data_IF_194215427332
#
_entry.id   IF_194215427332
#
_cell.length_a   1.000
_cell.length_b   1.000
_cell.length_c   1.000
_cell.angle_alpha   90.00
_cell.angle_beta   90.00
_cell.angle_gamma   90.00
#
_symmetry.space_group_name_H-M   'P 1'
#
loop_
_entity.id
_entity.type
_entity.pdbx_description
1 polymer ?
#
# COMPACT_ATOMS: atom_id res chain seq x y z
N UNK A 1 -9.28 -12.53 14.69
CA UNK A 1 -9.15 -12.06 12.97
C UNK A 1 -8.88 -12.82 12.42
N UNK A 2 -9.94 -13.01 11.25
CA UNK A 2 -10.13 -13.92 9.93
C UNK A 2 -8.63 -13.92 9.09
N UNK A 3 -8.00 -14.65 8.77
CA UNK A 3 -6.80 -14.57 7.65
C UNK A 3 -7.65 -14.97 6.17
N UNK A 4 -7.66 -14.28 5.29
CA UNK A 4 -8.15 -14.63 4.28
C UNK A 4 -7.32 -15.46 3.41
N UNK A 5 -6.17 -14.78 3.37
CA UNK A 5 -5.57 -15.34 2.60
C UNK A 5 -4.52 -16.96 3.13
N UNK A 6 -5.21 -17.23 3.88
CA UNK A 6 -5.11 -18.87 4.62
C UNK A 6 -5.96 -20.12 3.62
N UNK A 7 -7.00 -19.19 3.05
CA UNK A 7 -7.60 -20.21 2.27
C UNK A 7 -7.59 -20.69 0.63
N UNK A 8 -7.59 -21.78 0.49
CA UNK A 8 -7.12 -21.90 -0.79
C UNK A 8 -7.70 -21.19 -1.94
N UNK A 9 -8.73 -21.15 -1.84
CA UNK A 9 -9.56 -20.16 -3.18
C UNK A 9 -8.74 -18.89 -2.92
N UNK A 10 -7.79 -18.11 -2.06
CA UNK A 10 -7.00 -17.05 -2.33
C UNK A 10 -6.59 -17.18 -3.10
N UNK A 11 -6.02 -16.14 -4.13
CA UNK A 11 -5.25 -15.85 -5.07
C UNK A 11 -3.41 -15.66 -4.34
N UNK A 12 -4.03 -15.03 -2.62
CA UNK A 12 -2.14 -14.83 -2.00
C UNK A 12 -2.03 -16.09 -0.98
N UNK A 13 -3.07 -17.09 -1.43
CA UNK A 13 -2.91 -18.49 -0.51
C UNK A 13 -1.12 -18.83 -1.11
N UNK A 14 -0.54 -18.89 -2.36
CA UNK A 14 0.52 -18.81 -2.66
C UNK A 14 1.86 -18.40 -2.03
N UNK A 15 1.51 -17.56 -1.14
CA UNK A 15 2.20 -17.19 -0.20
C UNK A 15 2.72 -17.71 1.39
N UNK A 16 1.46 -18.57 1.58
CA UNK A 16 1.31 -19.35 2.73
C UNK A 16 2.40 -19.93 3.42
N UNK A 17 3.11 -20.39 2.01
CA UNK A 17 4.47 -21.58 2.60
C UNK A 17 5.75 -20.94 2.65
N UNK A 18 5.71 -19.57 2.52
CA UNK A 18 6.85 -18.39 2.48
C UNK A 18 7.17 -18.43 3.73
N UNK A 19 8.74 -18.33 4.19
CA UNK A 19 9.25 -17.66 5.45
C UNK A 19 8.59 -16.09 5.32
N UNK A 20 8.62 -15.66 6.51
CA UNK A 20 9.21 -14.20 6.75
C UNK A 20 9.84 -13.85 5.66
N UNK A 21 11.02 -14.36 5.79
CA UNK A 21 11.79 -13.20 4.87
C UNK A 21 11.55 -13.06 3.46
N UNK A 22 11.01 -14.29 2.82
CA UNK A 22 10.64 -14.64 1.66
C UNK A 22 9.28 -13.39 0.84
N UNK A 23 8.66 -13.56 2.26
CA UNK A 23 7.60 -12.92 1.89
C UNK A 23 7.64 -11.20 2.20
N UNK A 24 8.53 -10.91 2.89
CA UNK A 24 9.45 -9.56 2.56
C UNK A 24 9.92 -9.03 1.65
N UNK A 25 10.43 -9.82 1.06
CA UNK A 25 11.53 -10.19 -0.30
C UNK A 25 10.48 -9.86 -1.26
N UNK A 26 9.17 -10.59 -1.15
CA UNK A 26 8.18 -10.87 -2.44
C UNK A 26 7.56 -9.64 -2.14
N UNK A 27 7.54 -8.86 -1.11
CA UNK A 27 6.75 -7.33 -0.83
C UNK A 27 7.56 -6.41 -1.45
N UNK A 28 8.83 -6.37 -1.23
CA UNK A 28 9.50 -5.22 -1.65
C UNK A 28 9.49 -4.94 -3.15
N UNK A 29 9.76 -6.26 -3.73
CA UNK A 29 9.63 -6.20 -4.99
C UNK A 29 8.74 -5.97 -5.80
N UNK A 30 7.48 -6.33 -5.44
CA UNK A 30 6.03 -5.89 -5.86
C UNK A 30 5.83 -4.25 -5.55
N UNK A 31 6.10 -3.78 -3.91
CA UNK A 31 6.30 -2.81 -3.86
C UNK A 31 6.99 -1.91 -4.72
N UNK A 32 7.99 -1.74 -5.09
CA UNK A 32 9.40 -0.91 -5.99
C UNK A 32 9.14 -1.22 -7.36
N UNK A 33 8.61 -2.63 -7.73
CA UNK A 33 8.59 -2.46 -9.14
C UNK A 33 6.93 -2.29 -9.97
N UNK A 34 5.79 -2.15 -9.26
CA UNK A 34 4.43 -2.05 -9.74
C UNK A 34 3.95 -0.58 -8.76
N UNK A 35 3.82 -0.57 -7.10
CA UNK A 35 3.16 0.31 -6.69
C UNK A 35 3.63 1.51 -6.78
N UNK A 36 5.32 1.37 -6.43
CA UNK A 36 5.87 2.77 -6.11
C UNK A 36 5.91 3.56 -7.64
N UNK A 37 6.22 2.90 -8.51
CA UNK A 37 6.00 3.68 -10.08
C UNK A 37 4.74 4.21 -10.52
N UNK A 38 3.55 3.21 -10.02
CA UNK A 38 2.35 4.11 -10.38
C UNK A 38 2.08 4.91 -9.75
N UNK A 39 2.49 4.83 -7.88
CA UNK A 39 2.52 6.18 -7.58
C UNK A 39 3.19 7.51 -7.59
N UNK A 40 4.61 7.07 -8.37
CA UNK A 40 5.30 7.93 -8.61
C UNK A 40 4.48 8.95 -9.85
N UNK A 41 4.19 8.10 -10.62
CA UNK A 41 3.94 8.82 -12.25
C UNK A 41 2.45 8.80 -12.24
N UNK A 42 2.03 8.28 -11.97
CA UNK A 42 0.58 8.28 -11.94
C UNK A 42 -0.94 8.62 -10.81
N UNK A 43 -0.86 8.50 -9.63
CA UNK A 43 -1.53 8.67 -8.67
C UNK A 43 -0.87 10.12 -8.11
N UNK A 44 0.40 10.45 -7.47
CA UNK A 44 0.94 11.73 -6.78
C UNK A 44 0.89 12.62 -7.89
N UNK A 45 0.87 12.98 -8.86
CA UNK A 45 0.63 13.97 -10.11
C UNK A 45 -1.00 14.61 -9.94
N UNK A 46 -1.44 13.67 -9.17
CA UNK A 46 -3.25 14.34 -9.27
C UNK A 46 -3.33 14.62 -7.87
N UNK A 47 -2.24 14.78 -7.05
CA UNK A 47 -2.57 15.19 -5.60
C UNK A 47 -3.15 16.69 -5.30
N UNK A 48 -2.44 17.67 -6.22
CA UNK A 48 -2.78 19.13 -6.35
C UNK A 48 -4.18 19.38 -6.81
N UNK A 49 -4.87 18.45 -7.43
CA UNK A 49 -6.12 18.41 -7.78
C UNK A 49 -7.44 18.00 -6.70
N UNK A 50 -6.88 17.47 -5.84
CA UNK A 50 -7.77 16.96 -4.68
C UNK A 50 -8.80 18.70 -3.98
N UNK A 51 -9.82 18.39 -3.57
CA UNK A 51 -10.43 19.34 -2.55
C UNK A 51 -9.73 19.24 -1.22
N UNK A 52 -9.36 18.20 -0.56
CA UNK A 52 -8.56 17.86 0.50
C UNK A 52 -7.77 17.23 0.32
N UNK A 53 -6.74 17.29 1.26
CA UNK A 53 -5.83 16.26 1.41
C UNK A 53 -5.27 16.00 2.79
N UNK A 54 -5.16 14.82 2.69
CA UNK A 54 -5.03 13.94 4.72
C UNK A 54 -3.58 13.91 4.51
N UNK A 55 -2.61 14.39 5.69
CA UNK A 55 -1.20 13.43 5.34
C UNK A 55 -1.14 12.64 6.51
N UNK A 56 -0.82 11.93 6.39
CA UNK A 56 -0.73 10.50 7.80
C UNK A 56 0.35 10.82 7.97
N UNK A 57 0.49 10.53 9.50
CA UNK A 57 2.05 10.22 10.32
C UNK A 57 1.77 9.22 11.03
N UNK A 58 2.90 8.66 11.52
CA UNK A 58 3.22 7.50 12.73
C UNK A 58 1.97 6.95 13.13
N UNK A 59 1.67 5.58 13.11
CA UNK A 59 0.69 4.90 13.66
C UNK A 59 -0.76 5.22 13.18
N UNK A 60 -1.07 5.91 11.82
CA UNK A 60 -1.63 6.31 10.99
C UNK A 60 -2.67 7.76 11.05
N UNK A 61 -2.22 8.03 12.29
CA UNK A 61 -2.60 9.55 12.61
C UNK A 61 -2.57 10.97 11.79
N UNK A 62 -3.48 11.59 11.57
CA UNK A 62 -3.35 12.64 10.50
C UNK A 62 -2.91 13.83 11.20
N UNK A 63 -1.90 14.22 10.66
CA UNK A 63 -0.88 15.12 11.43
C UNK A 63 -0.75 16.74 10.47
N UNK A 64 -1.44 16.48 9.06
CA UNK A 64 -2.15 17.72 8.23
C UNK A 64 -3.30 17.89 7.58
N UNK A 65 -3.89 18.90 7.39
CA UNK A 65 -4.85 18.81 6.72
C UNK A 65 -5.02 19.88 5.74
N UNK A 66 -4.93 19.70 4.74
CA UNK A 66 -5.19 21.13 3.60
C UNK A 66 -6.26 20.84 2.86
N UNK A 67 -6.90 22.00 2.98
CA UNK A 67 -8.74 22.26 2.61
C UNK A 67 -8.05 23.29 1.36
N UNK A 68 -8.57 23.00 0.16
CA UNK A 68 -8.42 24.14 -1.34
C UNK A 68 -9.79 24.56 -0.71
N UNK A 69 -9.69 26.17 -0.74
CA UNK A 69 -10.76 27.53 -1.01
C UNK A 69 -11.53 27.25 -1.99
#
# INVERSE_FOLDING_TARGET
>A
MKRPFLKPESYFHTYVDKTDEQALAIADDVWHRINEINLEKHIEPTRNRAKLILKKGENHKIDEIKLRK
#
